data_IF_260058045958
#
_entry.id   IF_260058045958
#
_cell.length_a   1.000
_cell.length_b   1.000
_cell.length_c   1.000
_cell.angle_alpha   90.00
_cell.angle_beta   90.00
_cell.angle_gamma   90.00
#
_symmetry.space_group_name_H-M   'P 1'
#
loop_
_entity.id
_entity.type
_entity.pdbx_description
1 polymer ?
#
# COMPACT_ATOMS: atom_id res chain seq x y z
N UNK A 1 13.08 21.88 -5.26
CA UNK A 1 12.17 20.29 -5.29
C UNK A 1 13.06 19.28 -5.12
N UNK A 2 12.83 18.52 -4.35
CA UNK A 2 13.59 17.24 -4.62
C UNK A 2 12.62 15.97 -4.29
N UNK A 3 13.37 14.88 -5.16
CA UNK A 3 12.28 13.31 -4.99
C UNK A 3 13.20 12.59 -3.95
N UNK A 4 12.82 12.18 -3.16
CA UNK A 4 13.22 10.85 -2.52
C UNK A 4 12.53 9.81 -2.47
N UNK A 5 13.20 8.29 -2.37
CA UNK A 5 12.16 6.85 -2.32
C UNK A 5 11.88 6.85 -1.11
N UNK A 6 10.65 6.41 -0.56
CA UNK A 6 10.54 6.61 0.96
C UNK A 6 9.36 5.13 1.28
N UNK A 7 9.69 3.93 0.58
CA UNK A 7 9.17 2.64 0.59
C UNK A 7 8.72 2.71 2.38
N UNK A 8 7.41 2.19 2.21
CA UNK A 8 6.54 1.29 3.72
C UNK A 8 7.06 0.02 3.41
N UNK A 9 7.50 -0.43 4.25
CA UNK A 9 7.83 -1.70 4.78
C UNK A 9 6.45 -2.13 6.26
N UNK A 10 5.81 -3.10 6.20
CA UNK A 10 4.45 -3.43 6.82
C UNK A 10 5.00 -4.68 7.26
N UNK A 11 4.59 -5.16 8.52
CA UNK A 11 5.36 -6.35 8.96
C UNK A 11 4.57 -6.34 10.37
N UNK A 12 4.50 -8.08 10.60
CA UNK A 12 4.17 -8.38 12.06
C UNK A 12 2.66 -7.32 13.30
N UNK A 13 2.57 -7.68 13.68
CA UNK A 13 1.19 -7.37 14.93
C UNK A 13 0.99 -5.96 14.83
N UNK A 14 1.98 -5.25 15.25
CA UNK A 14 2.08 -4.00 15.02
C UNK A 14 1.14 -3.47 13.83
N UNK A 15 1.81 -3.32 12.50
CA UNK A 15 1.00 -3.24 11.11
C UNK A 15 0.34 -3.95 10.70
N UNK A 16 -0.35 -4.79 11.36
CA UNK A 16 -1.69 -6.02 10.43
C UNK A 16 -2.80 -4.74 10.55
N UNK A 17 -3.20 -4.22 11.67
CA UNK A 17 -4.10 -3.26 11.11
C UNK A 17 -4.37 -2.40 10.10
N UNK A 18 -3.23 -1.91 9.71
CA UNK A 18 -3.06 -1.12 8.65
C UNK A 18 -3.07 -1.67 7.29
N UNK A 19 -1.89 -3.19 7.07
CA UNK A 19 -2.09 -4.00 6.20
C UNK A 19 -3.37 -4.59 5.72
N UNK A 20 -4.40 -4.85 6.51
CA UNK A 20 -6.01 -5.62 6.61
C UNK A 20 -6.98 -3.88 5.47
N UNK A 21 -6.03 -2.97 6.30
CA UNK A 21 -7.29 -1.59 5.23
C UNK A 21 -6.68 -1.28 3.94
N UNK A 22 -5.56 -1.49 4.25
CA UNK A 22 -4.65 -1.11 2.60
C UNK A 22 -5.33 -2.60 1.52
N UNK A 23 -5.38 -4.19 1.82
CA UNK A 23 -5.72 -4.88 1.20
C UNK A 23 -6.95 -4.95 0.83
N UNK A 24 -7.99 -4.22 1.79
CA UNK A 24 -9.08 -4.17 1.62
C UNK A 24 -9.43 -3.21 0.51
N UNK A 25 -9.00 -2.13 0.59
CA UNK A 25 -9.13 -1.01 0.02
C UNK A 25 -7.98 -1.17 -1.56
N UNK A 26 -7.45 -1.93 -1.21
CA UNK A 26 -6.68 -2.55 -2.88
C UNK A 26 -8.17 -3.45 -3.51
N UNK A 27 -8.13 -4.19 -2.93
CA UNK A 27 -9.31 -5.46 -3.69
C UNK A 27 -10.25 -4.81 -4.31
N UNK A 28 -11.13 -3.84 -3.20
CA UNK A 28 -12.49 -3.17 -3.73
C UNK A 28 -11.95 -2.30 -4.93
N UNK A 29 -10.65 -1.46 -5.19
CA UNK A 29 -10.71 -0.82 -5.94
C UNK A 29 -10.05 -1.91 -7.22
N UNK A 30 -9.73 -2.84 -7.26
CA UNK A 30 -9.61 -3.59 -8.11
C UNK A 30 -11.11 -4.44 -9.04
N UNK A 31 -11.47 -4.85 -8.07
CA UNK A 31 -13.04 -5.10 -8.44
C UNK A 31 -13.90 -4.27 -8.63
N UNK A 32 -13.67 -2.75 -8.70
CA UNK A 32 -14.53 -1.84 -9.30
C UNK A 32 -13.75 -1.42 -10.64
N UNK A 33 -12.01 -1.85 -10.83
CA UNK A 33 -12.08 -1.68 -12.72
C UNK A 33 -12.26 -2.60 -13.32
N UNK A 34 -12.36 -4.10 -12.72
CA UNK A 34 -12.43 -5.23 -13.91
C UNK A 34 -13.40 -6.15 -12.89
N UNK A 35 -14.55 -5.99 -13.01
CA UNK A 35 -15.89 -6.74 -12.19
C UNK A 35 -16.01 -8.05 -12.70
N UNK A 36 -15.05 -8.59 -14.00
CA UNK A 36 -15.39 -9.98 -14.75
C UNK A 36 -14.61 -10.64 -13.37
N UNK A 37 -12.69 -9.98 -12.56
CA UNK A 37 -12.14 -10.81 -12.01
C UNK A 37 -12.50 -10.53 -10.36
N UNK A 38 -13.75 -10.26 -10.07
CA UNK A 38 -14.30 -10.12 -9.04
C UNK A 38 -13.66 -11.18 -7.41
N UNK A 39 -14.17 -12.23 -8.30
CA UNK A 39 -14.25 -13.36 -7.33
C UNK A 39 -12.76 -13.86 -7.41
N UNK A 40 -12.42 -13.55 -8.41
CA UNK A 40 -10.42 -14.44 -7.98
C UNK A 40 -9.96 -13.23 -7.49
N UNK A 41 -10.46 -12.02 -7.04
CA UNK A 41 -9.69 -11.15 -6.44
C UNK A 41 -10.23 -11.50 -4.97
N UNK A 42 -11.29 -11.67 -4.53
CA UNK A 42 -11.61 -11.88 -3.57
C UNK A 42 -10.73 -12.94 -3.05
N UNK A 43 -10.93 -14.16 -3.51
CA UNK A 43 -10.19 -14.90 -3.24
C UNK A 43 -9.02 -15.11 -2.95
N UNK A 44 -8.27 -14.29 -3.64
CA UNK A 44 -6.98 -14.46 -3.11
C UNK A 44 -7.01 -13.04 -2.22
N UNK A 45 -7.63 -12.11 -1.56
CA UNK A 45 -7.77 -11.32 -0.57
C UNK A 45 -7.72 -12.68 0.58
N UNK A 46 -9.03 -13.34 0.61
CA UNK A 46 -9.27 -14.37 1.50
C UNK A 46 -7.47 -14.76 2.23
N UNK A 47 -7.14 -15.47 1.01
CA UNK A 47 -5.68 -16.30 1.31
C UNK A 47 -4.75 -15.27 1.68
N UNK A 48 -4.62 -14.05 1.64
CA UNK A 48 -3.57 -12.65 2.11
C UNK A 48 -4.11 -12.43 3.71
N UNK A 49 -4.96 -12.54 3.90
CA UNK A 49 -6.08 -11.96 5.23
C UNK A 49 -5.80 -13.18 5.89
N UNK A 50 -5.68 -14.61 5.63
CA UNK A 50 -5.51 -15.89 6.64
C UNK A 50 -3.43 -15.43 6.66
N UNK A 51 -2.90 -15.34 5.78
CA UNK A 51 -1.19 -15.16 5.94
C UNK A 51 -1.10 -13.84 6.92
N UNK A 52 -1.94 -12.80 6.78
CA UNK A 52 -1.44 -12.07 7.83
C UNK A 52 -2.00 -12.52 9.53
N UNK A 53 -3.06 -13.03 9.33
CA UNK A 53 -3.13 -13.34 10.88
C UNK A 53 -2.35 -14.11 11.56
N UNK A 54 -1.43 -15.17 10.16
CA UNK A 54 -0.87 -16.20 10.86
C UNK A 54 0.77 -15.39 11.07
N UNK A 55 0.55 -14.05 10.85
CA UNK A 55 1.45 -13.01 10.76
C UNK A 55 2.96 -13.21 10.35
N UNK A 56 2.73 -14.24 8.35
CA UNK A 56 3.47 -14.63 7.41
C UNK A 56 3.57 -13.51 6.12
N UNK A 57 2.84 -12.51 6.46
CA UNK A 57 2.52 -11.81 5.29
C UNK A 57 3.34 -9.95 5.52
N UNK A 58 4.17 -10.00 4.59
CA UNK A 58 4.48 -8.87 4.95
C UNK A 58 4.13 -7.25 3.63
N UNK A 59 4.35 -6.28 3.93
CA UNK A 59 3.58 -5.35 2.42
C UNK A 59 4.66 -4.43 2.29
N UNK A 60 5.06 -4.03 1.14
CA UNK A 60 6.20 -3.12 0.94
C UNK A 60 5.22 -2.25 0.29
N UNK A 61 5.46 -0.90 0.15
CA UNK A 61 4.72 -0.07 -0.48
C UNK A 61 5.60 0.89 -1.66
N UNK A 62 6.24 0.65 -2.72
CA UNK A 62 7.43 1.56 -2.83
C UNK A 62 6.58 3.16 -3.35
N UNK A 63 6.78 4.18 -3.06
CA UNK A 63 6.62 5.55 -3.14
C UNK A 63 7.46 6.50 -3.06
N UNK A 64 7.76 8.01 -3.44
CA UNK A 64 8.59 8.97 -3.94
C UNK A 64 8.09 10.00 -2.47
N UNK A 65 8.43 10.49 -1.94
CA UNK A 65 8.24 11.35 -1.02
C UNK A 65 8.41 12.99 -1.74
N UNK A 66 7.89 13.77 -2.17
CA UNK A 66 8.34 15.25 -2.53
C UNK A 66 8.32 16.41 -1.53
N UNK A 67 9.72 16.87 -1.88
CA UNK A 67 9.86 18.32 -0.63
C UNK A 67 10.08 19.29 -1.94
N UNK A 68 8.92 20.08 -2.27
CA UNK A 68 8.51 21.44 -2.45
C UNK A 68 8.38 22.22 -1.45
N UNK A 69 9.53 23.69 -1.62
CA UNK A 69 9.56 24.79 -0.98
C UNK A 69 9.13 25.69 -1.91
N UNK A 70 8.44 26.98 -0.95
CA UNK A 70 7.97 27.78 -1.95
C UNK A 70 9.16 28.88 -2.35
N UNK A 71 9.17 29.53 -3.27
CA UNK A 71 10.58 30.03 -4.19
C UNK A 71 11.05 31.38 -3.04
N UNK A 72 12.31 30.89 -2.17
CA UNK A 72 13.23 31.48 -2.42
C UNK A 72 13.71 32.21 -3.57
N UNK A 73 14.00 33.21 -4.06
CA UNK A 73 15.00 33.90 -5.00
C UNK A 73 16.07 33.32 -5.49
N UNK A 74 16.52 32.58 -6.61
CA UNK A 74 18.01 32.15 -6.38
C UNK A 74 18.87 33.54 -6.36
N UNK A 75 19.88 32.94 -5.09
CA UNK A 75 20.85 34.18 -4.58
C UNK A 75 21.71 33.57 -5.56
N UNK A 76 22.44 34.37 -6.30
CA UNK A 76 23.44 34.70 -7.09
C UNK A 76 24.74 34.21 -6.23
#
# INVERSE_FOLDING_TARGET
MSLSPSPWRLEGARDAELMRELMDGWVQAACEQSPAEAEALRQWQAERLAELNDGELAIEVDHWDLMALPGGEARE
#
